data_IF_103645122144
#
_entry.id   IF_103645122144
#
_cell.length_a   1.000
_cell.length_b   1.000
_cell.length_c   1.000
_cell.angle_alpha   90.00
_cell.angle_beta   90.00
_cell.angle_gamma   90.00
#
_symmetry.space_group_name_H-M   'P 1'
#
loop_
_entity.id
_entity.type
_entity.pdbx_description
1 polymer ?
#
# COMPACT_ATOMS: atom_id res chain seq x y z
N UNK A 1 -7.03 32.94 -90.96
CA UNK A 1 -5.97 31.51 -90.04
C UNK A 1 -6.38 32.14 -88.97
N UNK A 2 -6.81 31.88 -87.63
CA UNK A 2 -6.93 32.28 -86.37
C UNK A 2 -7.35 31.61 -85.64
N UNK A 3 -6.31 30.86 -84.46
CA UNK A 3 -6.87 29.93 -83.91
C UNK A 3 -6.75 30.61 -82.66
N UNK A 4 -8.02 30.02 -82.04
CA UNK A 4 -8.80 30.59 -80.79
C UNK A 4 -7.85 29.51 -79.63
N UNK A 5 -7.28 30.26 -78.64
CA UNK A 5 -7.30 29.66 -76.55
C UNK A 5 -8.33 29.88 -75.95
N UNK A 6 -8.91 28.83 -75.54
CA UNK A 6 -10.03 28.27 -74.39
C UNK A 6 -9.00 28.51 -73.61
N UNK A 7 -9.95 29.29 -72.55
CA UNK A 7 -9.36 29.13 -70.94
C UNK A 7 -9.49 27.81 -70.26
N UNK A 8 -8.38 27.50 -69.71
CA UNK A 8 -8.66 26.04 -68.34
C UNK A 8 -9.12 26.72 -67.00
N UNK A 9 -10.92 26.05 -66.84
CA UNK A 9 -11.21 26.59 -65.13
C UNK A 9 -10.18 25.98 -64.21
N UNK A 10 -9.80 27.10 -63.27
CA UNK A 10 -9.30 26.77 -62.37
C UNK A 10 -10.54 26.65 -61.24
N UNK A 11 -10.87 25.17 -60.41
CA UNK A 11 -11.84 25.22 -60.05
C UNK A 11 -11.47 23.28 -59.46
N UNK A 12 -10.45 23.58 -58.29
CA UNK A 12 -10.31 22.17 -57.89
C UNK A 12 -9.42 22.16 -56.72
N UNK A 13 -9.66 22.90 -55.72
CA UNK A 13 -7.98 23.55 -54.87
C UNK A 13 -8.53 23.47 -53.50
N UNK A 14 -9.90 23.67 -53.25
CA UNK A 14 -10.50 24.15 -51.87
C UNK A 14 -10.80 23.06 -51.40
N UNK A 15 -11.50 21.83 -51.65
CA UNK A 15 -12.13 20.89 -50.93
C UNK A 15 -10.91 19.75 -49.93
N UNK A 16 -9.46 20.15 -50.46
CA UNK A 16 -9.07 18.57 -49.52
C UNK A 16 -8.35 19.27 -48.22
N UNK A 17 -8.24 20.55 -48.15
CA UNK A 17 -7.70 21.60 -46.52
C UNK A 17 -8.34 20.76 -45.43
N UNK A 18 -9.95 21.20 -45.53
CA UNK A 18 -10.73 20.68 -44.34
C UNK A 18 -10.79 19.23 -43.93
N UNK A 19 -10.58 18.03 -44.38
CA UNK A 19 -10.99 17.20 -43.76
C UNK A 19 -9.58 16.16 -42.97
N UNK A 20 -7.94 17.13 -43.46
CA UNK A 20 -6.75 16.27 -42.56
C UNK A 20 -6.87 17.35 -41.12
N UNK A 21 -7.68 18.66 -40.61
CA UNK A 21 -7.45 19.09 -38.92
C UNK A 21 -8.46 18.44 -38.46
N UNK A 22 -9.41 17.51 -38.57
CA UNK A 22 -10.52 16.64 -37.52
C UNK A 22 -9.71 15.73 -37.22
N UNK A 23 -8.77 14.90 -37.15
CA UNK A 23 -8.03 13.82 -37.09
C UNK A 23 -7.22 13.87 -35.56
N UNK A 24 -6.69 15.06 -35.40
CA UNK A 24 -5.68 15.50 -34.64
C UNK A 24 -6.07 15.53 -33.14
N UNK A 25 -7.74 15.55 -32.80
CA UNK A 25 -8.33 15.94 -31.34
C UNK A 25 -8.60 14.33 -30.46
N UNK A 26 -8.88 13.40 -31.30
CA UNK A 26 -8.90 12.30 -30.45
C UNK A 26 -7.51 11.57 -29.62
N UNK A 27 -6.33 11.98 -29.65
CA UNK A 27 -5.08 11.06 -29.72
C UNK A 27 -5.27 11.79 -28.26
N UNK A 28 -5.65 12.28 -26.87
CA UNK A 28 -5.19 13.27 -26.31
C UNK A 28 -6.42 12.23 -24.84
N UNK A 29 -7.01 11.55 -25.28
CA UNK A 29 -7.56 11.10 -24.28
C UNK A 29 -7.05 9.45 -23.45
N UNK A 30 -6.61 8.49 -24.25
CA UNK A 30 -6.18 7.49 -24.73
C UNK A 30 -4.91 7.13 -23.22
N UNK A 31 -3.93 8.77 -22.92
CA UNK A 31 -2.94 8.59 -22.60
C UNK A 31 -2.99 9.06 -20.90
N UNK A 32 -4.14 9.27 -21.26
CA UNK A 32 -4.52 9.63 -19.18
C UNK A 32 -5.26 8.42 -18.42
N UNK A 33 -5.05 7.32 -19.48
CA UNK A 33 -5.76 5.81 -18.06
C UNK A 33 -4.42 4.62 -18.22
N UNK A 34 -3.33 5.29 -18.61
CA UNK A 34 -2.03 4.77 -18.10
C UNK A 34 -1.22 5.01 -16.95
N UNK A 35 -1.42 6.12 -16.63
CA UNK A 35 -0.68 7.02 -14.65
C UNK A 35 -1.92 6.82 -14.09
N UNK A 36 -2.35 5.64 -13.51
CA UNK A 36 -2.97 5.67 -12.37
C UNK A 36 -2.94 4.43 -11.82
N UNK A 37 -1.57 4.47 -11.28
CA UNK A 37 -1.29 3.86 -9.90
C UNK A 37 -0.52 4.96 -9.35
N UNK A 38 -1.07 6.04 -9.01
CA UNK A 38 -0.11 6.58 -7.68
C UNK A 38 -0.09 5.86 -6.82
N UNK A 39 0.53 4.64 -6.48
CA UNK A 39 0.93 4.45 -5.15
C UNK A 39 1.11 5.12 -4.32
N UNK A 40 0.17 5.91 -3.39
CA UNK A 40 1.18 6.73 -2.21
C UNK A 40 1.45 6.28 -1.10
N UNK A 41 2.87 6.84 -1.43
CA UNK A 41 3.85 6.23 -0.33
C UNK A 41 3.07 6.82 0.87
N UNK A 42 3.42 5.73 2.24
CA UNK A 42 2.99 5.60 3.35
C UNK A 42 3.63 6.84 4.14
N UNK A 43 2.75 7.57 4.62
CA UNK A 43 3.25 9.06 5.48
C UNK A 43 2.63 9.33 6.28
N UNK A 44 3.07 9.94 7.32
CA UNK A 44 2.41 9.94 8.38
C UNK A 44 0.90 11.57 8.40
N UNK A 45 0.17 11.23 9.10
CA UNK A 45 -1.15 11.96 8.12
C UNK A 45 -1.67 11.78 7.16
N UNK A 46 -1.18 10.87 6.63
CA UNK A 46 -2.07 10.79 4.85
C UNK A 46 -2.76 8.91 5.23
N UNK A 47 -3.81 9.11 4.79
CA UNK A 47 -4.83 7.62 3.73
C UNK A 47 -3.09 6.12 3.75
N UNK A 48 -3.38 5.15 4.72
CA UNK A 48 -2.68 4.08 4.69
C UNK A 48 -2.54 3.78 3.43
N UNK A 49 -1.77 3.43 2.85
CA UNK A 49 -1.70 2.70 0.80
C UNK A 49 -2.51 1.43 1.30
N UNK A 50 -3.43 1.35 0.15
CA UNK A 50 -4.11 0.00 0.23
C UNK A 50 -3.30 -0.83 -0.28
N UNK A 51 -3.86 -2.46 0.66
CA UNK A 51 -2.80 -3.50 0.31
C UNK A 51 -4.01 -4.43 0.17
N UNK A 52 -3.89 -5.97 -0.90
CA UNK A 52 -4.32 -6.79 -0.54
C UNK A 52 -3.08 -8.06 -0.82
N UNK A 53 -3.21 -8.68 0.06
CA UNK A 53 -2.16 -10.15 0.08
C UNK A 53 -2.92 -11.00 0.28
N UNK A 54 -2.14 -12.50 0.83
CA UNK A 54 -2.18 -13.72 1.54
C UNK A 54 -1.38 -13.68 2.78
N UNK A 55 -2.18 -14.46 3.39
CA UNK A 55 -1.28 -14.70 5.29
C UNK A 55 -0.29 -15.62 4.80
N UNK A 56 0.59 -16.42 5.99
CA UNK A 56 0.96 -17.42 5.98
C UNK A 56 0.43 -18.63 5.65
N UNK A 57 -0.42 -18.88 5.49
CA UNK A 57 -1.59 -19.96 5.38
C UNK A 57 -2.32 -19.75 3.61
N UNK A 58 -2.06 -18.90 2.81
CA UNK A 58 -2.37 -19.22 1.73
C UNK A 58 -3.73 -18.18 1.51
N UNK A 59 -4.15 -17.39 2.87
CA UNK A 59 -5.63 -17.02 2.80
C UNK A 59 -5.36 -15.88 2.16
N UNK A 60 -6.59 -14.87 1.59
CA UNK A 60 -6.44 -13.93 0.77
C UNK A 60 -6.39 -12.99 2.33
N UNK A 61 -6.21 -11.66 2.87
CA UNK A 61 -6.32 -10.31 3.32
C UNK A 61 -6.16 -9.43 2.84
N UNK A 62 -6.46 -8.08 3.33
CA UNK A 62 -6.60 -6.54 2.67
C UNK A 62 -7.03 -6.08 4.29
N UNK A 63 -6.27 -4.71 3.74
CA UNK A 63 -6.56 -3.25 5.25
C UNK A 63 -8.03 -3.04 5.11
N UNK A 64 -9.12 -3.27 4.30
CA UNK A 64 -10.54 -3.29 3.99
C UNK A 64 -11.16 -4.10 5.29
N UNK A 65 -10.32 -5.48 4.84
CA UNK A 65 -10.85 -6.59 6.19
C UNK A 65 -10.72 -5.47 7.82
N UNK A 66 -10.17 -4.85 7.80
CA UNK A 66 -10.25 -3.81 9.56
C UNK A 66 -10.79 -2.96 9.20
N UNK A 67 -11.44 -2.07 8.34
CA UNK A 67 -12.08 -0.79 8.08
C UNK A 67 -13.03 -0.63 9.84
N UNK A 68 -12.80 0.76 10.49
CA UNK A 68 -13.06 1.03 11.25
C UNK A 68 -12.29 0.55 12.37
N UNK A 69 -11.50 -0.23 12.57
CA UNK A 69 -10.47 -0.99 13.43
C UNK A 69 -9.36 0.05 13.31
N UNK A 70 -8.74 0.32 14.50
CA UNK A 70 -7.04 1.00 14.45
C UNK A 70 -6.19 -0.62 14.24
N UNK A 71 -5.14 -0.36 13.54
CA UNK A 71 -4.36 -1.69 13.39
C UNK A 71 -2.61 -1.17 13.21
N UNK A 72 -2.09 -2.23 13.73
CA UNK A 72 -0.97 -1.94 13.84
C UNK A 72 -0.09 -3.05 13.41
N UNK A 73 0.06 -2.43 12.12
CA UNK A 73 0.89 -3.39 11.18
C UNK A 73 2.50 -3.29 11.90
N UNK A 74 3.28 -4.62 12.36
CA UNK A 74 4.23 -5.22 12.48
C UNK A 74 4.59 -5.17 11.33
N UNK A 75 6.09 -4.90 10.63
CA UNK A 75 6.98 -5.56 9.88
C UNK A 75 8.35 -6.01 10.13
N UNK A 76 8.30 -7.91 9.56
CA UNK A 76 9.27 -8.74 10.45
C UNK A 76 9.82 -9.76 9.24
N UNK A 77 10.57 -10.43 9.90
CA UNK A 77 11.14 -11.92 9.40
C UNK A 77 11.93 -12.37 10.29
N UNK A 78 12.20 -13.71 9.99
CA UNK A 78 12.10 -15.27 11.05
C UNK A 78 13.58 -15.15 10.91
N UNK A 79 14.10 -14.41 10.27
CA UNK A 79 15.82 -13.70 10.47
C UNK A 79 16.49 -13.35 11.51
N UNK A 80 15.53 -11.54 11.98
CA UNK A 80 15.54 -10.91 12.23
C UNK A 80 15.71 -10.88 13.64
N UNK A 81 16.93 -10.66 14.19
CA UNK A 81 17.04 -11.12 15.78
C UNK A 81 16.27 -9.80 16.60
N UNK A 82 15.94 -8.63 16.34
CA UNK A 82 15.33 -7.96 16.74
C UNK A 82 14.10 -8.09 16.89
N UNK A 83 13.38 -8.75 15.62
CA UNK A 83 12.31 -9.11 15.88
C UNK A 83 11.60 -10.74 16.78
N UNK A 84 12.90 -11.26 16.44
CA UNK A 84 12.17 -12.11 17.83
C UNK A 84 12.48 -11.93 19.04
N UNK A 85 13.15 -11.26 19.80
CA UNK A 85 13.24 -10.49 21.08
C UNK A 85 11.95 -9.30 20.90
N UNK A 86 11.44 -9.04 20.22
CA UNK A 86 9.99 -7.83 20.30
C UNK A 86 9.01 -8.99 20.66
N UNK A 87 9.40 -10.18 19.56
CA UNK A 87 7.59 -10.89 19.30
C UNK A 87 6.96 -11.10 20.56
N UNK A 88 7.45 -11.50 21.71
CA UNK A 88 6.60 -11.19 22.95
C UNK A 88 5.61 -10.61 24.15
N UNK A 89 6.13 -9.02 23.68
CA UNK A 89 5.48 -8.04 23.68
C UNK A 89 3.92 -7.94 22.52
N UNK A 90 5.22 -8.18 21.31
CA UNK A 90 3.30 -7.91 20.35
C UNK A 90 2.44 -8.76 20.57
N UNK A 91 2.84 -10.06 21.06
CA UNK A 91 1.63 -10.73 21.09
C UNK A 91 0.91 -10.54 22.46
N UNK A 92 1.51 -9.70 23.60
CA UNK A 92 0.96 -9.60 24.49
C UNK A 92 -0.23 -8.28 24.21
N UNK A 93 0.46 -7.33 23.26
CA UNK A 93 -0.49 -6.46 22.60
C UNK A 93 -1.26 -6.50 21.95
N UNK A 94 -1.35 -7.76 20.98
CA UNK A 94 -2.24 -8.21 20.21
C UNK A 94 -3.82 -8.96 21.06
N UNK A 95 -3.10 -9.35 22.90
CA UNK A 95 -3.92 -10.38 23.35
C UNK A 95 -4.88 -9.01 24.21
N UNK A 96 -4.41 -8.06 24.47
CA UNK A 96 -4.32 -6.93 25.07
C UNK A 96 -5.52 -6.09 24.59
N UNK A 97 -5.40 -5.77 23.75
CA UNK A 97 -5.77 -4.72 22.80
C UNK A 97 -6.83 -4.67 22.00
N UNK A 98 -7.04 -6.37 21.43
CA UNK A 98 -8.00 -6.97 20.60
C UNK A 98 -9.36 -6.99 21.57
N UNK A 99 -9.89 -6.90 22.51
CA UNK A 99 -11.07 -6.67 23.19
C UNK A 99 -11.17 -4.76 22.97
N UNK A 100 -10.12 -4.01 22.91
CA UNK A 100 -10.41 -2.31 22.46
C UNK A 100 -10.59 -2.14 21.20
N UNK A 101 -10.82 -3.39 20.13
CA UNK A 101 -10.87 -3.04 18.78
C UNK A 101 -9.65 -3.16 18.06
N UNK A 102 -8.50 -2.96 18.58
CA UNK A 102 -7.15 -3.08 18.21
C UNK A 102 -6.70 -4.34 17.53
N UNK A 103 -6.52 -4.02 16.19
CA UNK A 103 -5.96 -5.35 15.03
C UNK A 103 -4.29 -5.19 14.78
N UNK A 104 -3.69 -6.28 15.39
CA UNK A 104 -2.64 -6.75 14.45
C UNK A 104 -2.02 -7.17 13.60
N UNK A 105 -1.27 -6.79 13.18
CA UNK A 105 -0.85 -7.77 11.48
C UNK A 105 -0.04 -7.90 11.25
N UNK A 106 0.92 -9.06 11.12
CA UNK A 106 2.39 -8.89 10.79
C UNK A 106 2.51 -8.61 9.11
N UNK A 107 3.75 -8.59 8.81
CA UNK A 107 3.83 -8.30 7.90
C UNK A 107 5.65 -8.99 7.36
N UNK A 108 5.30 -10.24 6.86
CA UNK A 108 7.07 -10.76 6.80
C UNK A 108 7.33 -10.45 5.39
N UNK A 109 8.47 -10.02 5.85
CA UNK A 109 9.21 -9.19 4.25
C UNK A 109 10.34 -10.14 3.88
N UNK A 110 10.68 -10.33 2.57
CA UNK A 110 11.94 -10.99 2.34
C UNK A 110 12.63 -12.08 3.10
N UNK A 111 11.66 -12.91 3.32
CA UNK A 111 11.80 -14.58 4.13
C UNK A 111 11.44 -15.41 2.93
N UNK A 112 11.90 -16.53 3.91
CA UNK A 112 11.37 -18.05 3.37
C UNK A 112 9.76 -18.35 4.24
N UNK A 113 9.00 -18.89 3.36
CA UNK A 113 7.39 -19.44 3.59
C UNK A 113 7.76 -19.91 4.54
N UNK A 114 8.27 -21.19 4.79
CA UNK A 114 8.48 -22.24 5.36
C UNK A 114 9.27 -21.61 6.66
N UNK A 115 10.23 -21.08 6.89
CA UNK A 115 10.85 -20.29 8.04
C UNK A 115 9.72 -19.11 8.68
N UNK A 116 9.41 -18.65 7.74
CA UNK A 116 8.31 -17.57 8.68
C UNK A 116 6.90 -18.56 9.15
N UNK A 117 6.63 -19.80 8.81
CA UNK A 117 5.71 -20.31 9.49
C UNK A 117 6.39 -21.21 11.05
N UNK A 118 7.80 -21.46 10.68
CA UNK A 118 8.39 -21.69 11.63
C UNK A 118 8.18 -21.03 13.20
N UNK A 119 8.76 -19.83 12.63
CA UNK A 119 8.57 -18.46 13.22
C UNK A 119 7.31 -18.34 14.01
N UNK A 120 6.47 -18.41 12.94
CA UNK A 120 4.49 -18.20 13.82
C UNK A 120 4.42 -19.21 14.26
N UNK A 121 4.36 -20.25 14.22
CA UNK A 121 4.23 -21.66 15.46
C UNK A 121 5.04 -21.85 16.39
N UNK A 122 6.75 -21.18 16.49
CA UNK A 122 7.30 -21.07 17.61
C UNK A 122 6.85 -20.17 19.04
N UNK A 123 6.41 -19.01 18.25
CA UNK A 123 5.89 -18.01 18.79
C UNK A 123 4.41 -18.23 19.15
N UNK A 124 3.71 -18.84 19.01
CA UNK A 124 2.09 -18.87 18.80
C UNK A 124 1.59 -17.72 18.32
N UNK A 125 2.14 -16.99 17.22
CA UNK A 125 1.64 -15.36 16.96
C UNK A 125 -0.09 -15.71 16.96
N UNK A 126 -0.59 -14.62 18.09
CA UNK A 126 -2.04 -15.11 17.84
C UNK A 126 -2.65 -13.87 16.45
N UNK A 127 -2.03 -13.29 15.64
CA UNK A 127 -2.55 -12.84 14.90
C UNK A 127 -2.02 -13.09 13.18
N UNK A 128 -3.12 -12.58 12.12
CA UNK A 128 -2.44 -13.11 10.99
C UNK A 128 -0.92 -12.34 10.64
N UNK A 129 -0.28 -12.89 9.49
CA UNK A 129 0.86 -12.19 8.81
C UNK A 129 0.76 -12.37 7.40
N UNK A 130 1.00 -11.02 6.53
CA UNK A 130 0.97 -11.13 5.56
C UNK A 130 2.33 -11.66 5.00
N UNK A 131 2.18 -12.61 3.56
CA UNK A 131 3.57 -13.01 3.04
C UNK A 131 4.23 -11.74 2.22
N UNK A 132 5.10 -11.17 2.78
CA UNK A 132 5.63 -10.01 1.27
C UNK A 132 7.18 -10.44 0.77
N UNK A 133 7.27 -11.75 0.43
CA UNK A 133 8.24 -11.81 -0.19
C UNK A 133 9.36 -11.11 -1.24
N UNK A 134 8.48 -10.34 -1.64
CA UNK A 134 9.08 -9.14 -2.90
C UNK A 134 9.18 -7.93 -2.08
N UNK A 135 8.74 -7.92 -0.94
CA UNK A 135 9.06 -6.79 -0.15
C UNK A 135 7.97 -5.53 -0.95
N UNK A 136 7.04 -5.55 -1.81
CA UNK A 136 6.08 -4.62 -2.25
C UNK A 136 5.48 -3.69 -1.45
N UNK A 137 5.06 -4.31 -0.39
CA UNK A 137 4.17 -3.88 0.68
C UNK A 137 5.03 -2.67 1.61
N UNK A 138 6.41 -3.70 2.03
CA UNK A 138 6.99 -2.60 2.90
C UNK A 138 7.68 -1.61 2.08
N UNK A 139 7.92 -1.79 0.41
CA UNK A 139 8.37 -0.11 -0.08
C UNK A 139 6.79 0.69 -0.15
N UNK A 140 5.67 -0.08 -0.78
CA UNK A 140 4.71 0.90 -0.18
C UNK A 140 4.40 2.00 1.31
N UNK A 141 4.86 1.28 2.41
CA UNK A 141 5.17 1.38 3.73
C UNK A 141 6.21 2.60 4.10
N UNK A 142 7.37 2.51 2.96
CA UNK A 142 8.43 2.88 3.04
C UNK A 142 9.04 2.08 4.37
N UNK A 143 9.43 1.03 4.12
CA UNK A 143 9.92 0.37 5.58
C UNK A 143 11.16 -0.57 4.63
N UNK A 144 12.19 0.13 5.38
CA UNK A 144 13.75 -0.35 4.36
C UNK A 144 14.27 -1.34 5.44
N UNK A 145 13.67 -1.55 6.88
CA UNK A 145 14.33 -3.13 7.51
C UNK A 145 13.49 -3.23 8.77
N UNK A 146 13.35 -4.80 8.93
CA UNK A 146 12.38 -5.03 10.26
C UNK A 146 13.73 -4.72 11.36
N UNK A 147 12.88 -5.19 12.82
CA UNK A 147 11.19 -4.44 12.82
C UNK A 147 11.26 -3.32 12.54
N UNK A 148 9.99 -2.62 12.21
CA UNK A 148 9.77 -2.09 12.25
C UNK A 148 8.07 -1.45 12.10
N UNK A 149 7.12 -0.69 12.91
CA UNK A 149 5.80 -0.58 13.01
C UNK A 149 5.00 0.41 12.32
N UNK A 150 4.09 0.18 12.13
CA UNK A 150 2.95 1.40 11.44
C UNK A 150 1.77 1.53 12.03
N UNK A 151 1.26 2.58 13.03
CA UNK A 151 0.04 2.69 13.30
C UNK A 151 -0.63 3.00 12.39
N UNK A 152 -1.78 2.86 12.52
CA UNK A 152 -3.00 3.18 11.68
C UNK A 152 -4.30 3.54 12.62
N UNK A 153 -5.01 4.71 12.27
CA UNK A 153 -6.19 4.92 12.86
C UNK A 153 -7.83 4.12 12.27
N UNK A 154 -8.71 4.11 13.24
CA UNK A 154 -9.57 3.45 12.47
C UNK A 154 -10.09 4.22 11.81
N UNK A 155 -9.82 5.59 11.20
CA UNK A 155 -10.61 6.44 9.71
C UNK A 155 -9.61 5.98 8.41
N UNK A 156 -8.34 4.97 8.96
CA UNK A 156 -7.73 4.49 7.45
C UNK A 156 -6.26 5.67 7.35
N UNK A 157 -6.24 6.46 8.63
CA UNK A 157 -5.15 7.05 8.31
C UNK A 157 -3.51 7.01 9.24
N UNK A 158 -2.81 6.60 8.93
CA UNK A 158 -1.60 7.04 9.40
C UNK A 158 -1.35 7.81 10.19
N UNK A 159 -1.49 6.96 11.54
CA UNK A 159 -0.60 7.99 13.19
C UNK A 159 0.74 8.00 12.90
N UNK A 160 1.35 7.23 13.61
CA UNK A 160 2.77 6.92 13.81
C UNK A 160 3.48 5.52 12.52
N UNK A 161 4.75 5.91 12.73
CA UNK A 161 5.69 5.22 12.03
C UNK A 161 7.02 4.93 13.21
N UNK A 162 7.64 3.67 13.33
CA UNK A 162 8.60 3.75 13.98
C UNK A 162 9.41 2.39 13.70
N UNK A 163 10.76 2.95 13.33
CA UNK A 163 11.59 1.81 12.79
C UNK A 163 12.19 1.05 14.10
N UNK A 164 12.98 -0.22 14.45
CA UNK A 164 13.50 -0.62 15.51
C UNK A 164 12.44 -1.25 16.42
N UNK A 165 13.22 -2.85 17.42
CA UNK A 165 12.45 -3.53 18.21
C UNK A 165 12.18 -2.37 19.63
N UNK A 166 10.79 -2.54 19.93
CA UNK A 166 9.90 -1.80 20.94
C UNK A 166 9.34 -3.10 22.18
N UNK A 167 9.62 -2.71 23.24
CA UNK A 167 8.85 -2.85 23.87
C UNK A 167 7.17 -2.92 24.38
N UNK A 168 6.61 -4.18 25.57
CA UNK A 168 5.02 -3.93 25.60
C UNK A 168 4.44 -2.54 25.93
N UNK A 169 5.56 -1.74 26.99
CA UNK A 169 5.33 -0.35 27.48
C UNK A 169 5.19 0.79 25.89
N UNK A 170 6.04 1.04 25.75
CA UNK A 170 6.43 2.31 24.49
C UNK A 170 5.00 1.67 23.64
N UNK A 171 5.06 0.27 23.19
CA UNK A 171 3.33 -0.15 22.70
C UNK A 171 2.36 0.36 23.08
N UNK A 172 1.95 -0.51 23.92
CA UNK A 172 1.12 0.56 24.60
C UNK A 172 0.51 1.81 24.85
N UNK A 173 1.72 2.70 24.81
CA UNK A 173 2.36 4.15 25.09
C UNK A 173 1.60 4.80 23.77
N UNK A 174 2.25 4.61 22.50
CA UNK A 174 1.94 4.79 21.42
C UNK A 174 0.32 4.58 20.85
N UNK A 175 0.00 3.53 21.19
CA UNK A 175 -1.20 2.81 20.86
C UNK A 175 -2.44 3.68 21.92
N UNK A 176 -2.32 4.16 23.18
CA UNK A 176 -3.40 4.93 23.81
C UNK A 176 -3.06 6.00 23.52
N UNK A 177 -2.30 7.27 23.11
CA UNK A 177 -2.04 8.30 22.53
C UNK A 177 -2.65 8.33 21.19
N UNK A 178 -2.28 7.57 20.10
CA UNK A 178 -2.37 7.99 18.66
C UNK A 178 -3.78 6.65 18.05
N UNK A 179 -4.02 5.67 18.86
CA UNK A 179 -5.16 4.94 17.91
C UNK A 179 -5.97 4.95 18.72
N UNK A 180 -6.46 4.82 20.21
CA UNK A 180 -7.33 5.22 21.27
C UNK A 180 -7.53 6.09 22.09
N UNK A 181 -6.93 7.15 21.95
CA UNK A 181 -6.63 8.56 22.15
C UNK A 181 -7.90 9.35 21.87
N UNK A 182 -8.54 10.43 22.50
CA UNK A 182 -9.23 11.27 21.78
C UNK A 182 -8.54 12.01 20.95
N UNK A 183 -9.47 11.63 19.17
CA UNK A 183 -8.45 12.62 18.25
C UNK A 183 -7.94 14.16 18.54
N UNK A 184 -7.11 14.52 18.45
CA UNK A 184 -7.02 16.37 18.30
C UNK A 184 -7.15 17.14 16.88
#
# INVERSE_FOLDING_TARGET
MATGLRPVRAGARRTVVALALGLLVSGCSLQQQLTGTNQSLATVGRPAPAWIGTDLDGKPIRLTDFTGHPVLLNFWASWCGPCRAEQPALDQIARDYAPMGVRVVGVDIRDNLDQAKIYRDEFKMPYPSIFDQAAHLAYAYQVDSPPSSVFIRSDGIIAFKITGALGADPYRGIINDKLIGPSK
#
